data_IF_616871534734
#
_entry.id   IF_616871534734
#
_cell.length_a   1.000
_cell.length_b   1.000
_cell.length_c   1.000
_cell.angle_alpha   90.00
_cell.angle_beta   90.00
_cell.angle_gamma   90.00
#
_symmetry.space_group_name_H-M   'P 1'
#
loop_
_entity.id
_entity.type
_entity.pdbx_description
1 polymer ?
#
# COMPACT_ATOMS: atom_id res chain seq x y z
N UNK A 1 5.10 11.80 14.90
CA UNK A 1 5.12 11.86 13.99
C UNK A 1 4.96 9.95 13.29
N UNK A 2 4.06 10.03 12.94
CA UNK A 2 3.80 8.21 12.79
C UNK A 2 3.48 7.93 11.36
N UNK A 3 4.16 8.07 10.38
CA UNK A 3 3.91 7.47 9.21
C UNK A 3 3.76 5.96 8.31
N UNK A 4 2.58 5.95 7.95
CA UNK A 4 2.51 4.32 7.32
C UNK A 4 2.06 4.71 5.70
N UNK A 5 3.08 4.22 5.00
CA UNK A 5 2.84 4.62 3.22
C UNK A 5 1.40 3.59 2.92
N UNK A 6 1.33 2.57 3.42
CA UNK A 6 -0.16 2.37 2.88
C UNK A 6 -0.58 1.22 4.39
N UNK A 7 -1.73 1.72 4.61
CA UNK A 7 -2.47 -0.06 5.81
C UNK A 7 -3.89 -0.40 5.16
N UNK A 8 -3.62 -2.07 5.42
CA UNK A 8 -4.83 -2.44 4.98
C UNK A 8 -5.78 -2.88 5.49
N UNK A 9 -7.25 -2.42 5.57
CA UNK A 9 -8.53 -2.79 5.95
C UNK A 9 -9.00 -3.48 5.52
N UNK A 10 -9.17 -4.97 6.60
CA UNK A 10 -9.73 -6.20 5.95
C UNK A 10 -11.33 -6.38 6.57
N UNK A 11 -12.41 -6.42 5.53
CA UNK A 11 -13.81 -6.24 5.68
C UNK A 11 -13.86 -8.07 5.57
N UNK A 12 -14.27 -8.64 6.44
CA UNK A 12 -14.80 -9.95 6.73
C UNK A 12 -16.25 -10.12 6.82
N UNK A 13 -17.22 -11.20 6.28
CA UNK A 13 -18.56 -11.62 7.04
C UNK A 13 -18.59 -12.47 7.52
N UNK A 14 -19.85 -12.93 7.94
CA UNK A 14 -19.96 -13.82 8.84
C UNK A 14 -19.73 -15.19 8.46
N UNK A 15 -19.23 -15.62 7.57
CA UNK A 15 -18.64 -16.89 7.58
C UNK A 15 -17.48 -16.68 7.59
N UNK A 16 -16.27 -15.32 7.81
CA UNK A 16 -14.79 -15.11 7.83
C UNK A 16 -14.42 -15.45 6.83
N UNK A 17 -15.21 -14.98 6.02
CA UNK A 17 -14.78 -14.83 3.70
C UNK A 17 -14.44 -12.97 3.72
N UNK A 18 -13.31 -13.25 3.54
CA UNK A 18 -13.08 -11.36 2.65
C UNK A 18 -13.63 -11.17 1.95
N UNK A 19 -14.08 -10.21 2.21
CA UNK A 19 -15.37 -9.52 0.49
C UNK A 19 -14.97 -8.16 0.03
N UNK A 20 -13.96 -7.15 1.10
CA UNK A 20 -13.18 -6.28 0.72
C UNK A 20 -12.27 -6.11 1.21
N UNK A 21 -11.27 -5.27 1.02
CA UNK A 21 -9.86 -4.65 1.53
C UNK A 21 -10.00 -3.31 1.00
N UNK A 22 -9.62 -2.21 2.27
CA UNK A 22 -9.63 -1.27 1.77
C UNK A 22 -7.96 -0.83 1.92
N UNK A 23 -7.43 -0.66 0.98
CA UNK A 23 -5.88 -0.13 0.49
C UNK A 23 -6.02 1.47 0.99
N UNK A 24 -5.72 1.87 2.27
CA UNK A 24 -5.47 3.21 2.29
C UNK A 24 -3.79 3.38 2.52
N UNK A 25 -3.55 4.39 1.31
CA UNK A 25 -2.39 4.97 0.92
C UNK A 25 -2.00 6.55 1.42
N UNK A 26 -1.42 7.11 2.26
CA UNK A 26 -0.65 7.98 2.82
C UNK A 26 0.52 8.33 2.01
N UNK A 27 0.53 10.10 1.65
CA UNK A 27 2.08 10.20 0.61
C UNK A 27 3.01 11.08 1.79
N UNK A 28 4.25 11.41 1.10
CA UNK A 28 5.01 12.25 2.25
C UNK A 28 4.70 13.48 2.56
N UNK A 29 3.42 13.88 1.68
CA UNK A 29 3.08 15.43 1.57
C UNK A 29 1.65 15.65 2.92
N UNK A 30 1.39 14.65 3.31
CA UNK A 30 0.16 14.71 4.61
C UNK A 30 -1.32 14.14 3.76
N UNK A 31 -1.35 13.77 2.75
CA UNK A 31 -2.40 13.66 2.18
C UNK A 31 -2.87 12.14 2.24
N UNK A 32 -3.74 11.82 1.53
CA UNK A 32 -4.13 10.37 2.00
C UNK A 32 -5.73 10.21 1.17
N UNK A 33 -5.33 8.76 0.35
CA UNK A 33 -6.56 8.33 -0.26
C UNK A 33 -6.69 6.94 -0.26
N UNK A 34 -8.37 6.52 -0.30
CA UNK A 34 -8.43 4.74 0.22
C UNK A 34 -8.65 4.64 -1.28
N UNK A 35 -8.44 3.41 -1.90
CA UNK A 35 -8.58 2.30 -2.85
C UNK A 35 -9.60 0.77 -2.37
N UNK A 36 -10.92 1.32 -2.60
CA UNK A 36 -11.60 -0.07 -2.17
C UNK A 36 -11.67 -1.17 -3.09
N UNK A 37 -11.51 -2.22 -2.68
CA UNK A 37 -10.99 -3.28 -3.29
C UNK A 37 -11.86 -4.38 -3.41
N UNK A 38 -12.84 -4.87 -4.31
CA UNK A 38 -13.90 -6.50 -3.95
C UNK A 38 -14.20 -7.09 -5.47
N UNK A 39 -14.24 -8.00 -5.20
CA UNK A 39 -14.53 -8.25 -6.86
C UNK A 39 -15.93 -7.77 -7.11
N UNK A 40 -16.48 -7.61 -7.89
CA UNK A 40 -17.48 -7.09 -9.24
C UNK A 40 -19.14 -7.57 -8.28
N UNK A 41 -19.03 -8.66 -8.10
CA UNK A 41 -20.55 -9.59 -8.02
C UNK A 41 -19.92 -9.37 -5.64
N UNK A 42 -19.24 -8.88 -5.43
CA UNK A 42 -18.68 -9.30 -3.76
C UNK A 42 -18.64 -10.64 -3.53
N UNK A 43 -18.05 -11.37 -4.31
CA UNK A 43 -17.82 -12.97 -4.03
C UNK A 43 -16.10 -12.62 -2.84
N UNK A 44 -16.31 -13.91 -2.30
CA UNK A 44 -14.83 -13.96 -1.43
C UNK A 44 -13.56 -13.41 -2.22
N UNK A 45 -13.00 -12.77 -1.82
CA UNK A 45 -11.39 -12.06 -2.42
C UNK A 45 -10.67 -13.48 -2.34
N UNK A 46 -9.80 -14.04 -2.96
CA UNK A 46 -9.32 -15.13 -3.37
C UNK A 46 -7.66 -14.77 -3.61
N UNK A 47 -6.49 -15.70 -3.38
CA UNK A 47 -5.33 -14.92 -3.90
C UNK A 47 -5.10 -15.41 -5.11
N UNK A 48 -5.97 -15.48 -6.19
CA UNK A 48 -5.72 -15.64 -7.27
C UNK A 48 -6.50 -14.39 -8.12
N UNK A 49 -7.65 -13.65 -7.41
CA UNK A 49 -7.88 -12.66 -7.68
C UNK A 49 -6.93 -11.67 -7.99
N UNK A 50 -7.39 -10.54 -8.76
CA UNK A 50 -6.65 -9.70 -9.72
C UNK A 50 -7.29 -8.62 -9.20
N UNK A 51 -7.51 -7.68 -8.23
CA UNK A 51 -8.68 -6.50 -7.94
C UNK A 51 -8.15 -5.21 -8.77
N UNK A 52 -8.70 -4.65 -9.92
CA UNK A 52 -8.14 -3.46 -10.50
C UNK A 52 -8.68 -1.74 -9.87
N UNK A 53 -7.54 -1.30 -9.77
CA UNK A 53 -7.95 0.16 -9.11
C UNK A 53 -7.24 1.26 -9.73
N UNK A 54 -7.92 2.68 -10.40
CA UNK A 54 -7.45 3.54 -11.21
C UNK A 54 -6.23 4.07 -10.43
N UNK A 55 -5.52 4.62 -11.06
CA UNK A 55 -4.27 5.06 -10.03
C UNK A 55 -4.75 6.42 -10.44
N UNK A 56 -5.47 7.52 -9.13
CA UNK A 56 -5.81 8.66 -9.28
C UNK A 56 -4.79 9.65 -7.92
N UNK A 57 -4.09 8.64 -7.13
CA UNK A 57 -3.29 9.64 -6.24
C UNK A 57 -1.82 9.79 -6.28
N UNK A 58 -1.40 10.97 -5.82
CA UNK A 58 0.19 11.17 -6.06
C UNK A 58 0.88 10.95 -5.04
N UNK A 59 1.06 9.66 -5.03
CA UNK A 59 2.37 9.41 -3.83
C UNK A 59 3.54 9.68 -4.09
N UNK A 60 4.48 9.91 -5.41
CA UNK A 60 5.75 9.97 -5.21
C UNK A 60 6.09 11.04 -6.87
N UNK A 61 6.61 11.94 -6.89
CA UNK A 61 6.67 13.05 -7.81
C UNK A 61 7.89 12.47 -8.81
N UNK A 62 8.62 10.89 -8.85
CA UNK A 62 8.57 10.08 -9.75
C UNK A 62 8.08 9.51 -10.68
N UNK A 63 6.48 9.09 -10.15
CA UNK A 63 5.60 8.55 -10.88
C UNK A 63 4.10 9.21 -11.42
N UNK A 64 4.27 8.84 -12.54
CA UNK A 64 2.94 9.73 -12.80
C UNK A 64 1.67 8.83 -12.28
N UNK A 65 0.73 10.01 -12.71
CA UNK A 65 -0.77 9.59 -12.05
C UNK A 65 -1.63 9.54 -12.70
N UNK A 66 -1.26 7.79 -14.20
CA UNK A 66 -2.18 7.28 -14.90
C UNK A 66 -1.83 5.88 -14.49
N UNK A 67 -2.48 5.35 -15.09
CA UNK A 67 -2.25 3.44 -15.32
C UNK A 67 -3.33 3.18 -14.09
N UNK A 68 -3.08 2.11 -13.87
CA UNK A 68 -3.85 1.38 -12.87
C UNK A 68 -3.15 0.72 -12.14
N UNK A 69 -3.48 0.34 -10.72
CA UNK A 69 -2.82 -0.65 -9.96
C UNK A 69 -4.23 -2.14 -9.69
N UNK A 70 -3.26 -2.84 -9.86
CA UNK A 70 -3.72 -4.47 -9.39
C UNK A 70 -3.12 -4.94 -8.16
N UNK A 71 -4.29 -4.98 -7.10
CA UNK A 71 -4.07 -5.53 -5.93
C UNK A 71 -4.21 -7.61 -6.20
N UNK A 72 -3.41 -7.51 -5.09
CA UNK A 72 -3.66 -9.36 -5.14
C UNK A 72 -3.41 -9.43 -3.21
N UNK A 73 -4.46 -10.27 -3.08
CA UNK A 73 -4.54 -10.62 -1.45
C UNK A 73 -4.15 -12.03 -0.87
N UNK A 74 -3.62 -12.25 -0.01
CA UNK A 74 -3.17 -13.75 0.37
C UNK A 74 -3.78 -13.42 1.92
N UNK A 75 -4.70 -13.61 2.61
CA UNK A 75 -4.83 -13.45 3.79
C UNK A 75 -5.38 -14.64 4.42
N UNK A 76 -4.34 -15.42 5.46
CA UNK A 76 -4.27 -16.62 5.94
C UNK A 76 -4.13 -16.55 8.07
N UNK A 77 -4.87 -17.42 8.41
CA UNK A 77 -4.27 -17.38 9.95
C UNK A 77 -2.90 -17.38 10.04
N UNK A 78 -1.92 -17.56 9.56
CA UNK A 78 -1.05 -17.73 9.48
C UNK A 78 0.18 -16.75 8.68
N UNK A 79 -0.31 -16.17 7.61
CA UNK A 79 0.51 -15.60 6.67
C UNK A 79 -0.52 -14.07 6.24
N UNK A 80 0.54 -13.26 5.84
CA UNK A 80 -0.40 -12.16 5.37
C UNK A 80 0.88 -12.18 4.17
N UNK A 81 -0.13 -11.61 2.83
CA UNK A 81 0.25 -11.57 1.67
C UNK A 81 -0.22 -10.40 1.05
N UNK A 82 0.20 -9.28 0.62
CA UNK A 82 0.07 -8.23 -0.55
C UNK A 82 0.55 -7.50 -1.51
N UNK A 83 0.14 -7.79 -3.19
CA UNK A 83 1.18 -7.29 -3.62
C UNK A 83 -0.03 -6.26 -4.59
N UNK A 84 0.93 -4.60 -4.49
CA UNK A 84 0.63 -3.99 -5.57
C UNK A 84 1.24 -3.86 -6.83
N UNK A 85 0.90 -4.51 -7.98
CA UNK A 85 1.23 -4.01 -9.10
C UNK A 85 0.77 -2.95 -9.70
N UNK A 86 1.67 -2.15 -9.97
CA UNK A 86 1.62 -0.40 -11.12
C UNK A 86 1.96 -0.49 -12.30
N UNK A 87 1.29 -0.46 -13.32
CA UNK A 87 1.69 -0.53 -14.45
C UNK A 87 1.42 0.17 -15.24
N UNK A 88 2.72 1.01 -15.96
CA UNK A 88 2.44 1.84 -16.97
C UNK A 88 3.40 1.50 -18.29
N UNK A 89 3.14 2.15 -19.51
CA UNK A 89 3.38 2.09 -20.42
C UNK A 89 5.05 2.44 -20.62
N UNK A 90 5.64 3.08 -19.61
CA UNK A 90 6.87 3.55 -19.19
C UNK A 90 7.67 2.68 -18.11
N UNK A 91 7.34 1.53 -17.77
CA UNK A 91 7.67 1.22 -16.48
C UNK A 91 6.34 1.78 -15.55
N UNK A 92 6.78 -0.25 -14.46
CA UNK A 92 5.73 0.03 -13.39
C UNK A 92 6.14 0.21 -12.59
N UNK A 93 5.92 -0.63 -11.54
CA UNK A 93 6.26 -0.48 -9.82
C UNK A 93 5.77 -1.77 -9.09
N UNK A 94 6.26 -3.02 -8.36
CA UNK A 94 5.95 -3.83 -7.52
C UNK A 94 6.19 -3.67 -6.17
N UNK A 95 4.81 -3.28 -5.30
CA UNK A 95 4.88 -3.16 -4.20
C UNK A 95 4.27 -4.49 -2.94
N UNK A 96 5.05 -5.21 -2.24
CA UNK A 96 5.05 -6.24 -1.76
C UNK A 96 5.06 -6.51 -0.53
N UNK A 97 4.01 -6.78 0.71
CA UNK A 97 4.13 -7.04 1.77
C UNK A 97 3.67 -8.24 2.32
N UNK A 98 4.98 -9.04 2.40
CA UNK A 98 4.66 -10.54 2.66
C UNK A 98 5.46 -11.04 4.43
N UNK A 99 4.48 -11.71 5.18
CA UNK A 99 5.37 -12.00 6.38
C UNK A 99 4.65 -13.21 6.94
N UNK A 100 4.62 -14.36 7.79
CA UNK A 100 4.03 -14.89 8.84
C UNK A 100 3.35 -14.17 9.91
N UNK A 101 2.66 -14.72 10.23
CA UNK A 101 1.54 -13.93 11.26
C UNK A 101 2.12 -14.67 12.39
N UNK A 102 2.27 -13.52 13.31
CA UNK A 102 2.53 -14.63 14.89
C UNK A 102 1.03 -13.52 16.09
N UNK A 103 0.82 -14.34 17.04
CA UNK A 103 0.39 -13.77 18.02
C UNK A 103 0.30 -13.14 18.33
N UNK A 104 -0.20 -11.43 19.13
CA UNK A 104 0.50 -10.20 19.60
C UNK A 104 0.81 -10.49 21.10
N UNK A 105 1.95 -11.15 21.54
CA UNK A 105 2.23 -10.69 22.45
C UNK A 105 3.13 -9.39 23.20
N UNK A 106 2.93 -9.37 24.62
CA UNK A 106 3.68 -8.08 24.71
C UNK A 106 5.10 -8.16 24.80
N UNK A 107 5.71 -9.48 24.99
CA UNK A 107 6.94 -9.89 24.91
C UNK A 107 7.43 -9.60 22.94
N UNK A 108 6.43 -10.00 22.11
CA UNK A 108 6.73 -9.92 20.95
C UNK A 108 6.56 -8.40 20.71
N UNK A 109 5.77 -7.64 21.47
CA UNK A 109 6.10 -6.22 20.98
C UNK A 109 6.93 -5.44 21.68
N UNK A 110 7.72 -5.92 22.36
CA UNK A 110 9.06 -5.04 23.14
C UNK A 110 9.75 -5.62 21.96
N UNK A 111 10.09 -7.07 21.53
CA UNK A 111 11.37 -7.67 20.65
C UNK A 111 11.31 -6.82 18.87
N UNK A 112 9.93 -6.41 18.58
CA UNK A 112 9.64 -5.53 17.91
C UNK A 112 9.95 -4.50 17.60
N UNK A 113 10.14 -3.92 18.66
CA UNK A 113 10.39 -1.73 19.01
C UNK A 113 11.73 -2.27 19.39
N UNK A 114 12.72 -2.83 19.77
CA UNK A 114 13.69 -3.68 20.66
C UNK A 114 14.42 -3.01 18.53
N UNK A 115 13.89 -4.45 17.80
CA UNK A 115 14.74 -4.64 16.81
C UNK A 115 14.35 -3.51 15.61
N UNK A 116 13.28 -2.56 15.51
CA UNK A 116 13.24 -1.37 14.75
C UNK A 116 13.12 -0.12 15.63
N UNK A 117 14.52 -0.02 15.69
CA UNK A 117 13.84 1.36 16.58
C UNK A 117 14.35 2.71 16.01
N UNK A 118 13.17 3.59 16.03
CA UNK A 118 12.49 5.01 15.35
C UNK A 118 11.94 4.44 13.99
N UNK A 119 10.93 3.35 14.25
CA UNK A 119 10.60 2.53 12.98
C UNK A 119 9.85 3.84 12.24
N UNK A 120 9.13 5.01 12.43
CA UNK A 120 8.45 5.65 11.14
C UNK A 120 9.83 6.54 10.65
N UNK A 121 10.28 7.04 11.35
CA UNK A 121 11.30 7.67 10.94
C UNK A 121 12.04 7.27 9.77
N UNK A 122 12.62 6.10 10.53
CA UNK A 122 13.55 5.29 9.09
C UNK A 122 12.79 4.84 8.01
N UNK A 123 11.43 4.76 8.40
CA UNK A 123 10.91 4.74 6.90
C UNK A 123 10.96 5.65 6.09
N UNK A 124 10.73 6.90 6.41
CA UNK A 124 10.23 8.41 5.98
C UNK A 124 12.03 8.67 5.50
N UNK A 125 13.16 8.39 6.07
CA UNK A 125 14.07 8.65 5.77
C UNK A 125 14.42 7.75 4.63
N UNK A 126 14.35 6.63 4.17
CA UNK A 126 14.68 5.55 3.44
C UNK A 126 13.77 5.92 2.61
N UNK A 127 12.58 6.70 2.59
CA UNK A 127 11.79 7.04 0.89
C UNK A 127 12.45 8.05 0.56
N UNK A 128 13.35 9.30 1.33
CA UNK A 128 13.60 10.33 0.94
C UNK A 128 15.06 9.83 0.34
N UNK A 129 15.40 8.83 1.09
CA UNK A 129 17.17 8.57 0.60
C UNK A 129 16.78 7.76 -1.23
N UNK A 130 15.87 6.84 -1.65
CA UNK A 130 15.68 6.31 -2.84
C UNK A 130 14.94 7.29 -3.65
N UNK A 131 14.42 8.44 -3.14
CA UNK A 131 13.94 9.71 -4.39
C UNK A 131 15.19 10.41 -4.72
N UNK A 132 16.32 10.52 -3.61
CA UNK A 132 17.73 11.22 -3.76
C UNK A 132 18.35 10.04 -4.95
N UNK A 133 18.41 8.89 -4.80
CA UNK A 133 19.10 7.81 -5.52
C UNK A 133 18.27 8.14 -7.06
N UNK A 134 16.81 8.36 -6.92
CA UNK A 134 16.29 8.63 -8.46
C UNK A 134 16.22 9.68 -8.79
N UNK A 135 16.75 10.39 -8.31
CA UNK A 135 16.83 12.04 -8.99
C UNK A 135 18.37 12.29 -9.79
N UNK A 136 19.22 11.34 -8.77
CA UNK A 136 20.89 11.46 -9.29
C UNK A 136 20.68 10.69 -10.19
N UNK A 137 19.98 9.69 -10.50
CA UNK A 137 19.58 8.60 -11.59
C UNK A 137 19.07 9.44 -13.18
N UNK A 138 18.53 10.68 -13.06
CA UNK A 138 17.87 11.47 -14.06
C UNK A 138 16.52 11.07 -14.17
N UNK A 139 15.80 10.53 -13.05
CA UNK A 139 14.60 10.29 -13.06
C UNK A 139 13.30 11.79 -12.75
N UNK A 140 12.49 11.86 -13.56
CA UNK A 140 11.89 13.52 -14.25
C UNK A 140 11.06 13.36 -12.77
N UNK A 141 11.10 14.56 -12.31
CA UNK A 141 10.64 15.03 -11.21
C UNK A 141 9.37 15.55 -11.87
N UNK A 142 8.12 15.40 -11.37
CA UNK A 142 6.92 16.39 -11.28
C UNK A 142 6.29 16.93 -10.18
N UNK A 143 5.49 17.96 -10.46
CA UNK A 143 4.79 18.89 -9.24
C UNK A 143 3.27 17.52 -8.94
N UNK A 144 3.77 18.05 -7.46
CA UNK A 144 2.74 17.43 -6.85
C UNK A 144 1.26 18.01 -7.40
N UNK A 145 -0.04 16.95 -7.50
CA UNK A 145 -1.20 17.55 -8.09
C UNK A 145 -2.19 18.01 -6.36
N UNK A 146 -2.90 18.47 -6.62
CA UNK A 146 -4.07 18.08 -5.69
C UNK A 146 -4.61 16.87 -5.42
N UNK A 147 -4.79 16.48 -4.31
CA UNK A 147 -5.18 15.13 -3.92
C UNK A 147 -6.49 15.10 -4.86
N UNK A 148 -7.22 13.80 -4.73
CA UNK A 148 -8.49 13.97 -5.27
C UNK A 148 -9.58 14.35 -4.10
N UNK A 149 -10.68 14.84 -4.63
CA UNK A 149 -11.98 15.34 -3.90
C UNK A 149 -12.47 14.66 -3.22
N UNK A 150 -12.36 12.91 -3.78
CA UNK A 150 -13.15 12.13 -3.04
C UNK A 150 -12.07 11.43 -2.30
N UNK A 151 -12.42 11.00 -1.04
CA UNK A 151 -11.46 10.53 -0.11
C UNK A 151 -11.58 8.55 -0.94
N UNK A 152 -12.42 7.70 -1.16
CA UNK A 152 -12.50 6.76 -1.97
C UNK A 152 -12.35 6.62 -2.88
N UNK A 153 -11.48 5.92 -4.00
CA UNK A 153 -11.81 5.36 -5.23
C UNK A 153 -11.96 4.17 -5.58
N UNK A 154 -13.19 3.32 -6.79
CA UNK A 154 -12.64 2.01 -6.95
C UNK A 154 -11.16 2.13 -8.23
#
# INVERSE_FOLDING_TARGET
HVFNPVSFWLAYDRDNALRAVIAEVSNTFGDRHNYLCHNDDLSPITRTDHIKARKIFHVSPFQPVEGQYTFRFDIRPDRVGVWIDYDTPKGGLYATLTGTLRPLTNAGIVGACLRRPFGSRRVLALIHWQALKLFLKGAKYRNRMEPPAQEVSR
#
